data_IF_482361044497
#
_entry.id   IF_482361044497
#
_cell.length_a   1.000
_cell.length_b   1.000
_cell.length_c   1.000
_cell.angle_alpha   90.00
_cell.angle_beta   90.00
_cell.angle_gamma   90.00
#
_symmetry.space_group_name_H-M   'P 1'
#
loop_
_entity.id
_entity.type
_entity.pdbx_description
1 polymer ?
#
# COMPACT_ATOMS: atom_id res chain seq x y z
N UNK A 1 -20.91 -17.45 -6.86
CA UNK A 1 -19.64 -18.00 -7.32
C UNK A 1 -19.14 -16.08 -6.93
N UNK A 2 -17.59 -16.76 -6.42
CA UNK A 2 -16.74 -15.41 -6.17
C UNK A 2 -15.72 -14.87 -7.10
N UNK A 3 -15.54 -14.19 -7.77
CA UNK A 3 -14.31 -13.76 -9.38
C UNK A 3 -13.31 -13.89 -8.73
N UNK A 4 -12.70 -14.57 -10.11
CA UNK A 4 -11.13 -14.91 -9.54
C UNK A 4 -10.37 -13.99 -10.16
N UNK A 5 -9.45 -13.10 -10.36
CA UNK A 5 -8.34 -12.78 -11.18
C UNK A 5 -6.48 -13.62 -10.75
N UNK A 6 -6.71 -14.23 -11.56
CA UNK A 6 -5.31 -15.31 -11.48
C UNK A 6 -4.38 -15.60 -12.72
N UNK A 7 -3.16 -15.59 -12.21
CA UNK A 7 -2.29 -15.73 -13.58
C UNK A 7 -2.10 -15.03 -14.18
N UNK A 8 -1.69 -13.69 -13.70
CA UNK A 8 -1.77 -12.49 -14.83
C UNK A 8 -0.34 -12.59 -15.06
N UNK A 9 -0.08 -12.66 -16.77
CA UNK A 9 1.41 -12.61 -17.22
C UNK A 9 1.83 -11.86 -18.06
N UNK A 10 1.01 -10.67 -18.15
CA UNK A 10 1.48 -9.77 -19.87
C UNK A 10 2.12 -9.00 -19.57
N UNK A 11 1.60 -7.65 -20.04
CA UNK A 11 2.50 -6.01 -19.71
C UNK A 11 1.87 -5.95 -18.58
N UNK A 12 2.84 -5.24 -17.98
CA UNK A 12 2.94 -4.73 -16.36
C UNK A 12 1.62 -3.71 -16.70
N UNK A 13 1.41 -3.20 -15.27
CA UNK A 13 1.61 -4.00 -14.05
C UNK A 13 1.48 -5.89 -13.75
N UNK A 14 1.03 -6.39 -14.73
CA UNK A 14 0.70 -8.06 -14.38
C UNK A 14 -0.26 -8.05 -13.01
N UNK A 15 -1.08 -7.17 -12.75
CA UNK A 15 -2.07 -7.49 -11.28
C UNK A 15 -2.86 -8.20 -11.84
N UNK A 16 -3.52 -8.83 -10.65
CA UNK A 16 -4.94 -9.20 -10.78
C UNK A 16 -5.91 -8.20 -11.01
N UNK A 17 -5.92 -7.49 -10.26
CA UNK A 17 -6.69 -6.06 -10.50
C UNK A 17 -6.00 -4.77 -10.51
N UNK A 18 -6.34 -4.11 -11.21
CA UNK A 18 -5.21 -3.00 -11.58
C UNK A 18 -6.33 -1.44 -12.15
N UNK A 19 -6.44 -0.48 -11.13
CA UNK A 19 -6.84 0.51 -11.21
C UNK A 19 -6.35 1.74 -11.64
N UNK A 20 -5.89 2.19 -12.95
CA UNK A 20 -5.21 3.21 -12.94
C UNK A 20 -5.77 3.94 -14.45
N UNK A 21 -6.28 4.79 -13.57
CA UNK A 21 -6.53 6.22 -14.17
C UNK A 21 -6.01 7.27 -14.76
N UNK A 22 -5.82 7.57 -16.10
CA UNK A 22 -5.05 8.07 -17.05
C UNK A 22 -5.20 9.41 -17.38
N UNK A 23 -6.06 10.32 -16.72
CA UNK A 23 -5.90 11.98 -17.13
C UNK A 23 -6.20 12.57 -15.71
N UNK A 24 -6.68 13.52 -15.18
CA UNK A 24 -7.05 14.38 -14.22
C UNK A 24 -8.89 14.46 -14.82
N UNK A 25 -9.23 14.30 -15.63
CA UNK A 25 -10.32 14.19 -16.09
C UNK A 25 -11.50 13.14 -15.90
N UNK A 26 -10.50 11.87 -15.58
CA UNK A 26 -10.83 10.44 -15.12
C UNK A 26 -11.30 10.53 -13.90
N UNK A 27 -12.25 9.18 -13.75
CA UNK A 27 -12.95 9.36 -12.44
C UNK A 27 -12.79 7.85 -11.58
N UNK A 28 -12.79 7.38 -10.83
CA UNK A 28 -12.94 6.71 -9.78
C UNK A 28 -14.11 6.63 -8.90
N UNK A 29 -15.18 6.49 -9.18
CA UNK A 29 -16.72 6.95 -8.45
C UNK A 29 -17.33 5.43 -8.47
N UNK A 30 -17.65 5.43 -6.75
CA UNK A 30 -18.46 3.87 -6.27
C UNK A 30 -18.04 2.77 -7.01
N UNK A 31 -16.93 2.68 -6.34
CA UNK A 31 -16.37 1.49 -7.07
C UNK A 31 -16.34 0.57 -5.84
N UNK A 32 -16.41 -0.92 -6.22
CA UNK A 32 -16.57 -1.56 -5.15
C UNK A 32 -16.59 -2.70 -5.49
N UNK A 33 -15.73 -3.44 -4.84
CA UNK A 33 -14.40 -4.73 -5.57
C UNK A 33 -14.72 -6.03 -3.56
N UNK A 34 -15.75 -6.52 -4.24
CA UNK A 34 -16.17 -7.73 -3.01
C UNK A 34 -16.24 -9.19 -2.73
N UNK A 35 -15.96 -9.27 -2.30
CA UNK A 35 -16.15 -10.97 -2.27
C UNK A 35 -15.16 -11.83 -3.20
N UNK A 36 -14.07 -11.18 -3.62
CA UNK A 36 -12.84 -11.84 -4.70
C UNK A 36 -11.75 -12.20 -4.25
N UNK A 37 -10.75 -12.97 -4.86
CA UNK A 37 -9.74 -12.94 -5.20
C UNK A 37 -8.87 -12.87 -6.35
N UNK A 38 -7.42 -12.58 -5.55
CA UNK A 38 -6.17 -12.54 -6.78
C UNK A 38 -5.23 -13.30 -6.18
N UNK A 39 -5.03 -14.41 -7.25
CA UNK A 39 -4.04 -15.53 -6.83
C UNK A 39 -2.78 -15.67 -8.18
N UNK A 40 -1.60 -16.08 -7.54
CA UNK A 40 -0.94 -16.57 -8.74
C UNK A 40 -0.32 -15.59 -9.52
N UNK A 41 -0.67 -14.09 -9.52
CA UNK A 41 -0.50 -12.69 -10.75
C UNK A 41 0.87 -12.83 -10.43
N UNK A 42 1.76 -12.22 -12.08
CA UNK A 42 3.03 -12.13 -12.08
C UNK A 42 3.69 -10.60 -11.04
N UNK A 43 2.70 -9.93 -10.77
CA UNK A 43 2.48 -8.47 -10.49
C UNK A 43 1.60 -8.69 -8.80
N UNK A 44 1.14 -7.35 -9.13
CA UNK A 44 0.44 -7.64 -7.48
C UNK A 44 -1.12 -8.27 -7.40
N UNK A 45 -1.43 -8.60 -6.14
CA UNK A 45 -2.81 -8.87 -6.34
C UNK A 45 -3.80 -7.57 -6.72
N UNK A 46 -4.07 -6.69 -6.00
CA UNK A 46 -4.63 -5.29 -6.08
C UNK A 46 -3.44 -4.34 -6.51
N UNK A 47 -3.82 -3.53 -7.49
CA UNK A 47 -3.19 -2.13 -7.99
C UNK A 47 -3.73 -0.96 -8.06
N UNK A 48 -3.70 -0.01 -7.05
CA UNK A 48 -4.64 1.36 -7.22
C UNK A 48 -3.49 2.30 -7.66
N UNK A 49 -3.54 3.15 -8.92
CA UNK A 49 -2.52 4.04 -8.99
C UNK A 49 -3.29 5.61 -9.41
N UNK A 50 -3.46 5.87 -8.44
CA UNK A 50 -4.38 7.71 -8.95
C UNK A 50 -3.34 8.77 -9.73
N UNK A 51 -2.11 8.31 -9.47
CA UNK A 51 -0.76 9.30 -9.81
C UNK A 51 -1.50 10.51 -11.02
N UNK A 52 -1.65 10.34 -11.81
CA UNK A 52 -2.53 11.05 -12.78
C UNK A 52 -4.11 11.67 -12.54
N UNK A 53 -4.40 11.81 -11.30
CA UNK A 53 -5.94 12.82 -10.59
C UNK A 53 -5.10 13.74 -9.77
N UNK A 54 -5.35 15.01 -9.56
CA UNK A 54 -4.89 15.89 -9.08
C UNK A 54 -6.75 16.43 -8.04
N UNK A 55 -6.24 17.55 -7.39
CA UNK A 55 -7.09 18.80 -6.83
C UNK A 55 -8.22 18.79 -7.19
N UNK A 56 -8.45 18.70 -8.73
CA UNK A 56 -9.45 19.10 -9.47
C UNK A 56 -10.51 18.11 -9.71
N UNK A 57 -9.95 16.69 -9.82
CA UNK A 57 -10.92 15.81 -10.19
C UNK A 57 -11.38 15.56 -9.16
N UNK A 58 -12.52 14.67 -10.01
CA UNK A 58 -13.83 14.41 -8.89
C UNK A 58 -13.17 13.36 -7.56
N UNK A 59 -13.82 13.78 -6.41
CA UNK A 59 -13.25 12.55 -5.26
C UNK A 59 -12.90 11.53 -5.41
N UNK A 60 -11.89 10.57 -5.20
CA UNK A 60 -11.92 8.91 -4.96
C UNK A 60 -13.13 8.56 -4.29
N UNK A 61 -13.78 7.08 -4.49
CA UNK A 61 -14.67 6.31 -3.81
C UNK A 61 -14.04 5.10 -4.34
N UNK A 62 -13.51 4.53 -3.99
CA UNK A 62 -13.13 2.68 -4.23
C UNK A 62 -13.24 2.08 -3.04
N UNK A 63 -14.26 1.40 -2.70
CA UNK A 63 -14.33 0.08 -1.72
C UNK A 63 -14.27 -1.23 -2.03
N UNK A 64 -13.08 -1.97 -0.98
CA UNK A 64 -12.67 -3.21 -1.23
C UNK A 64 -12.82 -4.14 0.10
N UNK A 65 -13.89 -5.13 -0.25
CA UNK A 65 -14.50 -6.03 1.29
C UNK A 65 -14.37 -7.48 0.93
N UNK A 66 -13.70 -7.98 1.85
CA UNK A 66 -13.61 -9.35 1.73
C UNK A 66 -12.48 -9.71 0.80
N UNK A 67 -11.99 -9.30 0.28
CA UNK A 67 -11.05 -9.42 -0.75
C UNK A 67 -9.98 -10.44 -0.27
N UNK A 68 -9.38 -11.00 -0.77
CA UNK A 68 -8.24 -12.58 -0.54
C UNK A 68 -7.58 -12.82 -2.06
N UNK A 69 -5.91 -11.60 -1.47
CA UNK A 69 -4.98 -11.74 -2.24
C UNK A 69 -4.04 -12.64 -1.80
N UNK A 70 -3.37 -13.44 -2.64
CA UNK A 70 -2.59 -14.69 -2.47
C UNK A 70 -1.69 -14.85 -3.33
N UNK A 71 -0.17 -15.20 -2.95
CA UNK A 71 0.78 -16.08 -4.08
C UNK A 71 0.75 -15.32 -5.32
N UNK A 72 0.77 -13.81 -4.66
CA UNK A 72 1.20 -12.86 -5.96
C UNK A 72 2.80 -12.49 -5.55
N UNK A 73 3.54 -12.57 -7.15
CA UNK A 73 4.79 -12.56 -6.86
C UNK A 73 5.24 -11.32 -6.47
N UNK A 74 4.49 -9.98 -7.08
CA UNK A 74 4.65 -8.63 -6.31
C UNK A 74 4.23 -8.50 -4.94
N UNK A 75 2.96 -7.49 -4.69
CA UNK A 75 2.61 -6.81 -3.19
C UNK A 75 0.93 -7.34 -3.20
N UNK A 76 0.54 -7.79 -1.96
CA UNK A 76 -0.88 -7.96 -1.63
C UNK A 76 -1.24 -7.13 -2.28
N UNK A 77 -1.40 -5.53 -1.49
CA UNK A 77 -1.89 -4.51 -2.44
C UNK A 77 -1.26 -3.79 -2.34
N UNK A 78 -1.26 -2.67 -3.33
CA UNK A 78 -0.07 -1.97 -3.57
C UNK A 78 -1.33 -0.49 -4.23
N UNK A 79 -0.37 0.55 -3.24
CA UNK A 79 -1.41 1.70 -3.75
C UNK A 79 0.06 3.22 -4.09
N UNK A 80 -0.57 3.59 -5.27
CA UNK A 80 0.77 5.30 -5.26
C UNK A 80 -0.46 6.13 -5.74
N UNK A 81 -0.42 7.40 -4.39
CA UNK A 81 -1.65 8.44 -5.57
C UNK A 81 -0.02 9.67 -6.02
N UNK A 82 0.79 9.11 -6.38
CA UNK A 82 1.85 10.38 -7.07
C UNK A 82 2.73 11.22 -6.04
N UNK A 83 3.31 11.15 -5.64
CA UNK A 83 4.18 12.52 -5.67
C UNK A 83 4.90 13.00 -6.61
N UNK A 84 4.59 13.86 -7.06
CA UNK A 84 4.87 14.85 -8.15
C UNK A 84 6.24 15.09 -9.00
N UNK A 85 6.61 14.35 -7.91
CA UNK A 85 8.66 14.42 -8.24
C UNK A 85 8.28 13.90 -9.58
N UNK A 86 7.64 13.00 -9.84
CA UNK A 86 7.53 12.20 -10.99
C UNK A 86 6.98 13.14 -12.22
N UNK A 87 7.74 13.36 -12.91
CA UNK A 87 7.09 14.46 -14.49
C UNK A 87 6.16 13.18 -15.14
N UNK A 88 4.77 13.40 -14.69
CA UNK A 88 4.09 13.13 -15.69
C UNK A 88 3.51 14.47 -17.16
N UNK A 89 3.78 14.01 -18.15
CA UNK A 89 3.44 14.78 -19.40
C UNK A 89 2.43 15.78 -19.32
N UNK A 90 1.69 15.27 -18.17
CA UNK A 90 0.76 16.10 -18.36
C UNK A 90 0.00 16.86 -17.20
N UNK A 91 0.87 16.81 -15.94
CA UNK A 91 1.14 17.38 -14.41
C UNK A 91 2.04 18.65 -14.44
N UNK A 92 1.62 20.06 -14.70
CA UNK A 92 2.82 21.09 -14.53
C UNK A 92 3.71 20.86 -13.07
N UNK A 93 4.92 20.77 -13.09
CA UNK A 93 5.90 20.49 -12.24
C UNK A 93 5.29 21.47 -10.79
N UNK A 94 4.10 21.79 -10.58
CA UNK A 94 3.95 23.34 -9.74
C UNK A 94 2.34 22.15 -9.25
N UNK A 95 1.86 21.60 -9.51
CA UNK A 95 0.71 20.56 -8.87
C UNK A 95 1.28 19.46 -8.05
N UNK A 96 1.41 20.39 -7.21
CA UNK A 96 1.45 19.67 -5.76
C UNK A 96 0.13 19.09 -5.34
N UNK A 97 -0.42 18.86 -6.30
CA UNK A 97 -1.96 18.23 -5.44
C UNK A 97 -2.65 16.84 -5.92
N UNK A 98 -3.15 16.07 -4.89
CA UNK A 98 -3.46 14.80 -5.31
C UNK A 98 -5.32 14.89 -5.48
N UNK A 99 -5.61 13.87 -6.05
CA UNK A 99 -6.76 14.07 -6.17
C UNK A 99 -7.57 13.89 -4.65
N UNK A 100 -8.71 13.93 -3.69
CA UNK A 100 -8.89 13.87 -2.21
C UNK A 100 -9.89 12.25 -2.96
N UNK A 101 -10.36 12.16 -1.50
CA UNK A 101 -11.33 11.11 -1.62
C UNK A 101 -10.85 9.74 -0.73
N UNK A 102 -11.63 8.57 -0.58
CA UNK A 102 -11.39 7.45 -0.14
C UNK A 102 -10.97 6.26 -0.97
N UNK A 103 -10.12 5.40 -0.35
CA UNK A 103 -9.60 4.09 -0.77
C UNK A 103 -9.68 3.32 0.70
N UNK A 104 -10.59 2.61 0.52
CA UNK A 104 -11.48 1.43 1.86
C UNK A 104 -10.84 0.21 1.56
N UNK A 105 -9.90 -0.27 2.23
CA UNK A 105 -9.86 -2.11 1.88
C UNK A 105 -10.06 -2.47 3.44
N UNK A 106 -10.85 -3.11 3.20
CA UNK A 106 -11.77 -3.95 5.12
C UNK A 106 -11.91 -5.51 4.68
N UNK A 107 -11.93 -6.10 6.08
CA UNK A 107 -11.93 -7.18 6.66
C UNK A 107 -11.48 -8.53 5.41
N UNK A 108 -9.99 -7.91 5.04
CA UNK A 108 -9.56 -8.57 3.22
C UNK A 108 -8.26 -9.09 3.79
N UNK A 109 -7.60 -10.39 3.40
CA UNK A 109 -6.58 -10.95 3.45
C UNK A 109 -5.03 -10.91 2.62
N UNK A 110 -4.10 -10.49 2.76
CA UNK A 110 -3.09 -11.09 1.91
C UNK A 110 -2.21 -12.04 2.85
N UNK A 111 -1.87 -12.63 1.93
CA UNK A 111 -1.55 -14.36 1.73
C UNK A 111 -0.21 -14.64 1.08
N UNK A 112 0.88 -15.13 1.56
CA UNK A 112 2.18 -15.48 0.28
C UNK A 112 2.73 -14.18 -0.29
N UNK A 113 2.08 -13.34 -0.52
CA UNK A 113 3.02 -12.31 -0.90
C UNK A 113 4.66 -11.89 -1.26
N UNK A 114 4.81 -12.30 -2.72
CA UNK A 114 6.20 -12.15 -2.38
C UNK A 114 7.43 -11.02 -2.20
N UNK A 115 6.55 -9.77 -2.00
CA UNK A 115 6.81 -8.75 -1.26
C UNK A 115 5.54 -8.45 0.01
N UNK A 116 5.40 -6.89 -0.06
CA UNK A 116 4.44 -6.50 1.19
C UNK A 116 3.08 -7.02 1.27
N UNK A 117 2.56 -7.70 2.24
CA UNK A 117 1.36 -7.54 2.18
C UNK A 117 0.05 -6.35 1.61
N UNK A 118 0.81 -5.26 2.07
CA UNK A 118 -0.04 -3.96 1.57
C UNK A 118 0.72 -2.87 2.10
N UNK A 119 1.02 -2.25 1.17
CA UNK A 119 2.36 -1.13 1.06
C UNK A 119 1.10 0.14 0.24
N UNK A 120 1.67 1.52 0.80
CA UNK A 120 1.43 2.98 0.23
C UNK A 120 3.07 2.95 -0.02
N UNK A 121 3.40 3.12 -1.47
CA UNK A 121 4.52 3.71 -2.04
C UNK A 121 4.29 4.91 -2.74
N UNK A 122 5.36 6.02 -2.41
CA UNK A 122 4.75 7.34 -2.85
C UNK A 122 3.57 7.89 -2.66
N UNK A 123 3.10 7.45 -1.33
CA UNK A 123 1.77 8.20 -0.99
C UNK A 123 2.35 8.90 -0.30
N UNK A 124 1.84 10.29 -0.82
CA UNK A 124 1.29 11.67 -0.70
C UNK A 124 0.63 11.74 0.21
N UNK A 125 0.80 12.55 1.32
CA UNK A 125 -0.36 12.92 2.59
C UNK A 125 -1.28 14.10 2.30
N UNK A 126 -1.21 14.65 0.85
CA UNK A 126 -2.82 15.38 0.81
C UNK A 126 -3.17 14.77 -0.39
N UNK A 127 -3.51 13.52 -0.90
CA UNK A 127 -4.36 12.90 -1.40
C UNK A 127 -5.22 11.97 -0.88
N UNK A 128 -6.48 11.17 -1.42
CA UNK A 128 -7.19 10.52 -0.93
C UNK A 128 -6.75 9.60 0.06
N UNK A 129 -7.75 9.27 1.00
CA UNK A 129 -7.59 8.78 2.16
C UNK A 129 -7.04 7.10 2.24
N UNK A 130 -5.96 6.22 2.02
CA UNK A 130 -6.04 4.71 1.88
C UNK A 130 -5.88 4.31 3.23
N UNK A 131 -6.68 3.68 3.49
CA UNK A 131 -7.64 2.30 5.14
C UNK A 131 -7.27 1.23 4.59
N UNK A 132 -6.34 0.47 5.15
CA UNK A 132 -6.20 -0.79 5.50
C UNK A 132 -7.22 -1.01 6.53
N UNK A 133 -8.08 -1.85 7.11
CA UNK A 133 -8.83 -1.94 8.28
C UNK A 133 -9.53 -3.67 8.15
N UNK A 134 -9.11 -4.11 9.54
CA UNK A 134 -9.64 -5.33 10.28
C UNK A 134 -8.55 -6.04 8.62
N UNK A 135 -7.41 -6.09 8.10
CA UNK A 135 -6.54 -6.91 7.32
C UNK A 135 -5.54 -7.59 7.88
N UNK A 136 -5.87 -8.57 7.36
CA UNK A 136 -4.64 -9.81 8.20
C UNK A 136 -4.01 -10.51 7.01
N UNK A 137 -2.89 -10.02 7.42
CA UNK A 137 -1.35 -10.37 6.57
C UNK A 137 -0.59 -12.22 6.96
N UNK A 138 -0.28 -13.02 5.97
CA UNK A 138 0.48 -14.26 6.28
C UNK A 138 1.56 -14.24 5.49
N UNK A 139 2.70 -14.59 6.18
CA UNK A 139 3.83 -14.73 5.80
C UNK A 139 3.95 -14.19 4.39
N UNK A 140 4.23 -12.73 4.09
CA UNK A 140 4.75 -11.48 3.38
C UNK A 140 6.03 -11.77 3.11
N UNK A 141 6.55 -11.38 1.67
CA UNK A 141 8.28 -11.38 1.43
C UNK A 141 8.65 -12.92 0.85
N UNK A 142 7.51 -13.69 0.71
CA UNK A 142 7.96 -14.75 0.07
C UNK A 142 8.88 -15.22 -1.04
N UNK A 143 9.79 -13.86 -2.08
CA UNK A 143 10.36 -13.76 -2.93
C UNK A 143 12.01 -13.26 -2.17
N UNK A 144 11.71 -12.85 -0.15
CA UNK A 144 12.47 -12.12 -0.31
C UNK A 144 12.36 -10.36 0.38
N UNK A 145 13.37 -9.86 1.36
CA UNK A 145 12.89 -8.10 1.33
C UNK A 145 13.09 -7.52 0.15
N UNK A 146 12.20 -6.56 0.28
CA UNK A 146 11.76 -5.70 -0.97
C UNK A 146 12.91 -5.36 -2.26
N UNK A 147 13.22 -5.85 -3.86
CA UNK A 147 14.52 -5.57 -3.73
C UNK A 147 14.95 -4.16 -3.86
N UNK A 148 13.78 -3.28 -4.09
CA UNK A 148 14.21 -1.42 -3.70
C UNK A 148 14.39 -0.95 -2.63
N UNK A 149 13.72 -1.54 -1.81
CA UNK A 149 14.11 -0.66 -0.15
C UNK A 149 14.71 -1.60 0.65
N UNK A 150 15.52 -2.94 0.58
CA UNK A 150 16.03 -3.99 1.29
C UNK A 150 15.72 -4.11 2.52
N UNK A 151 14.19 -3.73 2.66
CA UNK A 151 13.69 -3.99 4.23
C UNK A 151 12.01 -5.29 4.25
N UNK A 152 12.14 -5.59 5.26
CA UNK A 152 11.07 -7.08 5.43
C UNK A 152 10.26 -6.60 6.24
N UNK A 153 9.41 -5.25 6.35
CA UNK A 153 8.26 -5.19 7.20
C UNK A 153 7.07 -5.65 7.06
N UNK A 154 5.94 -5.89 7.57
CA UNK A 154 4.86 -7.20 6.77
C UNK A 154 3.65 -6.05 5.87
N UNK A 155 3.77 -4.70 6.58
CA UNK A 155 3.46 -3.83 5.71
C UNK A 155 4.33 -2.39 5.70
N UNK A 156 3.68 -1.27 4.83
CA UNK A 156 4.79 -0.04 4.12
C UNK A 156 3.96 0.94 3.97
N UNK A 157 4.32 2.11 4.26
CA UNK A 157 5.04 3.06 3.57
C UNK A 157 5.55 3.95 3.21
N UNK A 158 6.20 3.97 2.15
CA UNK A 158 7.62 3.83 1.47
C UNK A 158 7.95 4.45 0.61
N UNK A 159 8.77 5.20 0.08
CA UNK A 159 9.33 6.05 -1.02
C UNK A 159 11.05 6.11 -1.02
N UNK A 160 10.97 6.16 -2.35
CA UNK A 160 12.64 6.42 -2.64
C UNK A 160 12.80 7.57 -2.43
N UNK A 161 14.28 8.07 -3.15
CA UNK A 161 14.68 9.94 -3.19
C UNK A 161 13.64 10.72 -4.24
N UNK A 162 13.66 11.85 -4.86
CA UNK A 162 13.32 12.66 -5.64
C UNK A 162 11.63 13.07 -4.88
N UNK A 163 11.13 13.34 -3.99
CA UNK A 163 10.15 13.15 -3.05
C UNK A 163 10.13 15.06 -2.86
N UNK A 164 8.63 15.75 -2.81
CA UNK A 164 8.19 17.00 -2.34
C UNK A 164 7.24 17.26 -1.82
N UNK A 165 6.22 16.03 -1.33
CA UNK A 165 4.89 16.27 -1.00
C UNK A 165 5.50 15.19 0.84
N UNK A 166 5.08 15.37 1.94
CA UNK A 166 5.30 14.54 3.08
C UNK A 166 4.55 12.94 2.64
N UNK A 167 5.38 11.77 3.14
CA UNK A 167 4.06 10.83 2.89
C UNK A 167 3.00 11.06 4.09
N UNK A 168 1.89 10.32 3.75
CA UNK A 168 0.81 10.38 4.62
C UNK A 168 -0.79 9.85 4.34
N UNK A 169 -1.49 9.77 5.08
CA UNK A 169 -2.96 9.58 4.68
C UNK A 169 -2.88 8.13 4.41
N UNK A 170 -1.71 7.16 4.61
CA UNK A 170 -1.94 6.10 4.96
C UNK A 170 -2.23 5.21 6.20
N UNK A 171 -3.00 4.48 6.33
CA UNK A 171 -4.23 3.95 7.78
C UNK A 171 -4.01 2.57 7.58
N UNK A 172 -3.32 2.26 8.91
CA UNK A 172 -3.31 0.80 8.78
C UNK A 172 -4.10 0.48 10.36
N UNK A 173 -5.16 -0.03 10.54
CA UNK A 173 -6.00 -0.06 11.31
C UNK A 173 -6.33 -1.30 11.76
N UNK A 174 -6.63 -1.77 13.08
CA UNK A 174 -6.55 -2.83 13.72
C UNK A 174 -5.90 -4.13 12.44
N UNK A 175 -4.91 -4.00 12.27
CA UNK A 175 -3.67 -4.96 11.31
C UNK A 175 -3.92 -6.54 12.34
N UNK A 176 -3.92 -8.05 11.74
CA UNK A 176 -3.58 -8.78 12.16
C UNK A 176 -2.30 -9.49 11.20
N UNK A 177 -1.50 -10.19 11.96
CA UNK A 177 0.24 -9.85 10.79
C UNK A 177 0.32 -11.58 11.83
N UNK A 178 0.74 -12.50 10.75
CA UNK A 178 1.30 -13.68 11.36
C UNK A 178 2.21 -14.42 10.55
N UNK A 179 3.45 -14.05 10.85
CA UNK A 179 4.56 -14.73 9.81
C UNK A 179 4.58 -16.18 10.78
N UNK A 180 4.24 -17.36 10.17
CA UNK A 180 4.46 -18.79 10.56
C UNK A 180 5.78 -19.18 9.76
N UNK A 181 6.31 -18.65 8.76
CA UNK A 181 7.55 -19.14 8.21
C UNK A 181 8.23 -18.20 8.30
N UNK A 182 9.06 -18.41 9.45
CA UNK A 182 10.07 -17.43 9.55
C UNK A 182 11.34 -17.69 8.60
N UNK A 183 11.41 -17.70 7.47
CA UNK A 183 12.72 -17.82 6.87
C UNK A 183 13.91 -16.58 6.97
N UNK A 184 13.22 -15.79 7.95
CA UNK A 184 14.03 -14.54 8.47
C UNK A 184 13.85 -13.73 7.36
N UNK A 185 12.73 -13.22 6.12
CA UNK A 185 12.39 -12.42 5.78
C UNK A 185 11.45 -11.65 5.96
N UNK A 186 10.58 -11.75 6.96
CA UNK A 186 10.41 -10.45 7.45
C UNK A 186 10.78 -10.19 9.01
N UNK A 187 11.18 -9.18 9.46
CA UNK A 187 12.17 -8.39 10.38
C UNK A 187 10.94 -7.92 11.34
N UNK A 188 10.33 -7.09 10.68
CA UNK A 188 9.19 -6.33 11.43
C UNK A 188 7.60 -6.30 11.00
N UNK A 189 6.45 -6.05 12.03
CA UNK A 189 5.33 -5.98 11.17
C UNK A 189 4.87 -4.16 10.44
N UNK A 190 5.83 -3.29 10.59
CA UNK A 190 5.54 -2.50 9.97
C UNK A 190 7.18 -1.79 9.84
N UNK A 191 7.25 -1.34 8.45
CA UNK A 191 8.57 -0.34 8.17
C UNK A 191 7.85 0.95 7.57
N UNK A 192 7.95 2.01 8.11
CA UNK A 192 7.51 3.35 7.15
C UNK A 192 8.78 4.47 6.86
N UNK A 193 9.04 4.83 5.90
CA UNK A 193 10.45 5.34 5.41
C UNK A 193 10.40 6.22 4.43
N UNK A 194 11.12 7.21 4.32
CA UNK A 194 10.80 8.52 3.60
C UNK A 194 12.77 8.71 2.96
N UNK A 195 12.87 8.16 1.62
CA UNK A 195 14.32 8.09 1.38
C UNK A 195 14.20 9.59 0.47
N UNK A 196 13.62 10.50 0.65
CA UNK A 196 13.47 11.59 0.03
C UNK A 196 14.41 13.04 1.33
N UNK A 197 14.07 12.62 2.06
CA UNK A 197 14.09 13.45 3.27
C UNK A 197 13.01 14.89 4.09
N UNK A 198 11.54 14.28 2.97
CA UNK A 198 10.72 15.51 3.04
C UNK A 198 10.01 15.36 4.67
N UNK A 199 9.61 14.15 4.77
CA UNK A 199 9.26 13.68 5.98
C UNK A 199 8.19 12.69 5.69
N UNK A 200 7.26 11.96 7.15
CA UNK A 200 5.94 11.62 7.19
C UNK A 200 5.26 12.21 7.82
N UNK A 201 4.23 12.10 7.69
CA UNK A 201 2.86 13.28 8.76
C UNK A 201 2.60 12.53 9.76
N UNK A 202 2.66 12.11 10.60
CA UNK A 202 2.01 11.59 12.23
C UNK A 202 1.57 11.99 13.10
N UNK A 203 0.69 13.18 12.52
CA UNK A 203 -0.32 13.78 13.20
C UNK A 203 -1.17 14.86 12.14
N UNK A 204 -2.28 14.72 12.92
CA UNK A 204 -3.58 15.44 12.16
C UNK A 204 -4.51 14.55 11.49
N UNK A 205 -5.05 14.82 10.79
CA UNK A 205 -6.18 14.30 9.96
C UNK A 205 -5.68 13.15 8.96
N UNK A 206 -4.38 13.67 8.25
CA UNK A 206 -3.24 13.41 7.00
C UNK A 206 -2.42 12.58 7.67
N UNK A 207 -2.59 11.80 8.57
CA UNK A 207 -0.84 11.33 9.62
C UNK A 207 -1.19 9.87 8.84
N UNK A 208 0.32 9.14 8.49
CA UNK A 208 0.57 7.73 8.47
C UNK A 208 0.30 7.41 9.58
N UNK A 209 -0.57 6.15 9.97
CA UNK A 209 -1.15 5.21 11.07
C UNK A 209 -0.58 3.24 11.13
N UNK A 210 -0.09 3.20 12.14
CA UNK A 210 -0.32 1.93 12.19
C UNK A 210 -0.94 1.46 13.71
N UNK A 211 -2.27 1.16 13.74
CA UNK A 211 -2.69 0.62 15.40
C UNK A 211 -3.02 -0.81 14.71
N UNK A 212 -2.29 -1.62 15.75
CA UNK A 212 -1.72 -3.38 15.72
C UNK A 212 -2.93 -3.90 15.96
N UNK A 213 -3.83 -5.37 15.55
CA UNK A 213 -5.09 -5.66 16.06
C UNK A 213 -3.85 -7.25 16.75
N UNK A 214 -3.45 -8.51 16.44
CA UNK A 214 -3.02 -9.32 16.28
C UNK A 214 -1.48 -9.38 15.97
N UNK A 215 -0.43 -9.58 16.33
CA UNK A 215 1.04 -9.82 16.02
C UNK A 215 1.38 -10.93 16.51
N UNK A 216 2.00 -11.39 15.24
CA UNK A 216 3.00 -12.90 15.65
C UNK A 216 4.09 -13.00 14.90
N UNK A 217 5.02 -13.83 15.38
CA UNK A 217 6.19 -14.16 14.11
C UNK A 217 7.49 -13.46 13.58
N UNK A 218 7.38 -12.00 13.80
CA UNK A 218 8.21 -11.08 13.23
C UNK A 218 9.49 -11.43 14.12
N UNK A 219 10.75 -11.41 13.00
CA UNK A 219 12.02 -12.04 13.76
C UNK A 219 12.95 -11.10 14.93
N UNK A 220 12.37 -9.76 14.79
CA UNK A 220 13.00 -8.25 15.24
C UNK A 220 12.68 -7.37 15.84
N UNK A 221 11.21 -8.20 16.27
CA UNK A 221 10.27 -7.36 16.99
C UNK A 221 10.02 -8.22 18.84
N UNK A 222 9.95 -7.47 19.83
CA UNK A 222 9.94 -5.71 19.67
C UNK A 222 11.50 -4.97 19.21
N UNK A 223 11.21 -3.95 18.91
CA UNK A 223 10.12 -3.27 18.14
C UNK A 223 9.25 -3.56 16.94
N UNK A 224 7.96 -3.17 17.21
CA UNK A 224 6.59 -3.87 16.18
C UNK A 224 7.06 -3.23 14.80
N UNK A 225 7.97 -1.64 14.98
CA UNK A 225 8.12 -1.97 13.43
C UNK A 225 9.28 -0.38 13.91
N UNK A 226 9.39 0.40 12.03
CA UNK A 226 10.45 1.18 12.26
C UNK A 226 9.89 2.02 11.52
N UNK A 227 10.02 4.13 12.22
CA UNK A 227 9.89 4.97 11.34
C UNK A 227 10.90 5.60 11.51
N UNK A 228 11.29 6.04 9.98
CA UNK A 228 12.80 6.30 9.69
C UNK A 228 13.46 5.86 10.40
N UNK A 229 13.66 4.06 10.18
CA UNK A 229 14.93 3.83 10.66
C UNK A 229 14.71 3.67 12.67
N UNK A 230 13.56 4.39 13.18
CA UNK A 230 13.66 4.56 14.35
C UNK A 230 12.69 3.18 15.15
N UNK A 231 12.76 2.83 16.56
CA UNK A 231 11.97 1.64 16.47
C UNK A 231 10.78 2.01 17.31
N UNK A 232 9.44 1.95 16.74
CA UNK A 232 8.18 2.37 17.73
C UNK A 232 6.69 0.99 17.48
N UNK A 233 6.20 0.82 18.77
CA UNK A 233 5.68 -0.01 18.55
C UNK A 233 4.20 0.38 18.24
N UNK A 234 3.65 1.23 17.32
CA UNK A 234 2.29 2.04 16.98
C UNK A 234 2.84 3.24 16.54
N UNK A 235 2.12 3.72 15.77
CA UNK A 235 2.21 4.75 15.35
C UNK A 235 0.45 5.53 15.19
N UNK A 236 -0.08 6.31 16.18
CA UNK A 236 -1.23 6.79 16.67
C UNK A 236 -1.57 8.63 16.19
#
# INVERSE_FOLDING_TARGET
MRDHFTNTNGTAPQSGIDIEPNKPADFLLDVNIDDCYTDGNAGDGLHISPWLLNSTSQPISVTVLRHHSTGNRGYGYFADNGDIGRKSPFLSSTDSTNAPGTILIQDSFSDQSGSYGAVGRFYSANGASLTFQNLTVTNPHVNGPDPSYHDSGAVELVRGGGGTIPLGNVHFLNININIIVTNGKSDHYFNFEDGSSVGIVTTGSNRAQFIPGKLSGATQAPPNGLVQGVGTNVLD
#
